data_IF_127891382775
#
_entry.id   IF_127891382775
#
_cell.length_a   1.000
_cell.length_b   1.000
_cell.length_c   1.000
_cell.angle_alpha   90.00
_cell.angle_beta   90.00
_cell.angle_gamma   90.00
#
_symmetry.space_group_name_H-M   'P 1'
#
loop_
_entity.id
_entity.type
_entity.pdbx_description
1 polymer ?
#
# COMPACT_ATOMS: atom_id res chain seq x y z
N UNK A 1 -12.29 -11.90 -0.02
CA UNK A 1 -11.31 -11.55 -1.81
C UNK A 1 -12.30 -12.81 -2.62
N UNK A 2 -13.19 -11.69 -3.38
CA UNK A 2 -13.49 -12.41 -4.51
C UNK A 2 -12.90 -13.07 -5.56
N UNK A 3 -12.65 -14.31 -6.03
CA UNK A 3 -12.27 -14.34 -6.94
C UNK A 3 -12.88 -14.79 -8.42
N UNK A 4 -12.78 -14.13 -9.30
CA UNK A 4 -13.62 -13.92 -10.93
C UNK A 4 -13.17 -15.26 -11.34
N UNK A 5 -13.40 -16.50 -11.57
CA UNK A 5 -13.09 -17.52 -12.06
C UNK A 5 -13.68 -17.29 -14.03
N UNK A 6 -12.91 -17.46 -14.44
CA UNK A 6 -12.84 -17.63 -16.12
C UNK A 6 -12.93 -19.13 -16.43
N UNK A 7 -13.88 -19.90 -17.30
CA UNK A 7 -13.49 -20.92 -18.07
C UNK A 7 -13.16 -20.72 -19.39
N UNK A 8 -11.35 -20.95 -19.07
CA UNK A 8 -10.64 -20.85 -20.19
C UNK A 8 -10.96 -22.30 -21.31
N UNK A 9 -10.91 -21.95 -22.55
CA UNK A 9 -11.44 -23.10 -23.76
C UNK A 9 -9.81 -23.27 -24.17
N UNK A 10 -9.44 -24.56 -23.84
CA UNK A 10 -8.35 -24.87 -24.86
C UNK A 10 -7.88 -24.67 -26.28
N UNK A 11 -7.34 -23.88 -26.99
CA UNK A 11 -7.36 -24.06 -28.43
C UNK A 11 -6.60 -24.96 -28.87
N UNK A 12 -7.48 -25.33 -30.45
CA UNK A 12 -6.95 -26.68 -31.27
C UNK A 12 -5.13 -26.43 -31.20
N UNK A 13 -5.09 -25.47 -31.61
CA UNK A 13 -3.20 -25.19 -31.69
C UNK A 13 -2.51 -24.65 -30.27
N UNK A 14 -1.77 -25.19 -30.27
CA UNK A 14 -1.07 -24.86 -28.56
C UNK A 14 -0.54 -23.21 -29.02
N UNK A 15 -0.57 -22.52 -27.89
CA UNK A 15 -0.38 -21.16 -27.62
C UNK A 15 0.40 -20.49 -26.60
N UNK A 16 0.94 -19.81 -26.23
CA UNK A 16 1.13 -18.97 -24.93
C UNK A 16 0.19 -19.21 -23.95
N UNK A 17 0.40 -19.24 -22.83
CA UNK A 17 -0.51 -18.70 -22.14
C UNK A 17 -0.99 -17.07 -22.18
N UNK A 18 -0.16 -16.44 -21.83
CA UNK A 18 -0.20 -14.61 -21.83
C UNK A 18 -0.97 -14.79 -23.10
N UNK A 19 -1.03 -14.96 -24.29
CA UNK A 19 -1.14 -14.59 -25.55
C UNK A 19 -3.18 -15.34 -25.20
N UNK A 20 -3.20 -16.33 -24.49
CA UNK A 20 -4.52 -17.03 -24.37
C UNK A 20 -5.36 -16.22 -23.19
N UNK A 21 -4.31 -15.29 -22.37
CA UNK A 21 -5.08 -14.56 -21.31
C UNK A 21 -5.15 -12.92 -21.21
N UNK A 22 -4.00 -12.42 -22.06
CA UNK A 22 -3.58 -11.36 -22.70
C UNK A 22 -5.06 -10.95 -23.44
N UNK A 23 -5.97 -10.77 -23.42
CA UNK A 23 -7.07 -10.15 -24.01
C UNK A 23 -7.50 -8.18 -24.54
N UNK A 24 -7.39 -7.52 -23.22
CA UNK A 24 -7.39 -6.45 -23.24
C UNK A 24 -5.73 -5.93 -23.76
N UNK A 25 -5.50 -4.93 -24.52
CA UNK A 25 -4.10 -4.06 -24.54
C UNK A 25 -4.32 -3.34 -23.75
N UNK A 26 -3.11 -2.71 -22.98
CA UNK A 26 -2.30 -1.78 -21.85
C UNK A 26 -1.98 -0.61 -22.89
N UNK A 27 -2.54 0.67 -22.69
CA UNK A 27 -2.35 2.17 -23.14
C UNK A 27 -1.28 2.24 -21.94
N UNK A 28 -0.32 2.64 -22.10
CA UNK A 28 0.76 3.26 -20.87
C UNK A 28 0.19 4.53 -20.88
N UNK A 29 1.51 5.69 -20.28
CA UNK A 29 1.22 6.75 -19.79
C UNK A 29 0.76 7.38 -18.74
N UNK A 30 0.39 8.66 -18.39
CA UNK A 30 0.11 9.28 -17.01
C UNK A 30 -1.49 9.29 -17.10
N UNK A 31 -2.00 8.73 -17.91
CA UNK A 31 -3.37 8.16 -17.84
C UNK A 31 -3.55 6.58 -18.37
N UNK A 32 -3.49 5.60 -17.76
CA UNK A 32 -2.85 4.33 -18.44
C UNK A 32 -4.51 3.73 -18.67
N UNK A 33 -5.02 2.92 -19.54
CA UNK A 33 -5.96 2.44 -19.81
C UNK A 33 -5.39 0.85 -20.56
N UNK A 34 -6.67 0.28 -19.86
CA UNK A 34 -6.56 -1.57 -20.45
C UNK A 34 -7.89 -1.44 -20.68
N UNK A 35 -7.75 -1.88 -22.04
CA UNK A 35 -8.81 -1.84 -23.23
C UNK A 35 -9.69 -0.53 -23.26
N UNK A 36 -10.68 -0.51 -23.04
CA UNK A 36 -11.71 0.81 -23.04
C UNK A 36 -11.56 1.59 -21.55
N UNK A 37 -11.01 0.93 -20.44
CA UNK A 37 -11.00 1.23 -19.07
C UNK A 37 -10.07 2.14 -18.60
N UNK A 38 -10.24 3.21 -18.23
CA UNK A 38 -9.43 4.42 -17.58
C UNK A 38 -8.90 3.66 -16.26
N UNK A 39 -7.36 3.54 -16.14
CA UNK A 39 -6.81 2.99 -14.94
C UNK A 39 -6.53 4.38 -14.03
N UNK A 40 -7.05 4.31 -12.51
CA UNK A 40 -6.59 5.19 -11.72
C UNK A 40 -6.14 4.28 -10.39
N UNK A 41 -4.72 4.61 -10.08
CA UNK A 41 -4.28 4.05 -9.08
C UNK A 41 -3.79 4.87 -7.93
N UNK A 42 -3.84 4.73 -6.42
CA UNK A 42 -3.74 4.85 -5.21
C UNK A 42 -2.97 4.12 -4.56
N UNK A 43 -1.58 4.73 -4.07
CA UNK A 43 -0.46 4.21 -3.54
C UNK A 43 -0.65 4.90 -2.28
N UNK A 44 -0.62 3.46 -0.94
CA UNK A 44 -0.46 3.93 0.65
C UNK A 44 1.02 4.48 0.53
N UNK A 45 1.36 5.66 1.11
CA UNK A 45 2.86 5.67 1.90
C UNK A 45 3.21 6.38 3.16
N UNK A 46 2.38 6.49 4.02
CA UNK A 46 2.24 6.39 5.23
C UNK A 46 1.28 5.77 5.93
N UNK A 47 1.38 5.60 7.39
CA UNK A 47 0.41 4.40 8.30
C UNK A 47 0.12 5.41 9.73
N UNK A 48 -1.21 5.38 10.15
CA UNK A 48 -1.47 5.84 11.36
C UNK A 48 -0.20 5.25 12.54
N UNK A 49 -0.15 6.13 13.52
CA UNK A 49 0.09 5.85 14.31
C UNK A 49 -0.22 4.03 15.13
N UNK A 50 -1.23 4.73 15.24
CA UNK A 50 -1.60 3.21 16.02
C UNK A 50 -2.76 2.33 14.82
N UNK A 51 -3.17 1.07 14.50
CA UNK A 51 -3.91 0.79 13.69
C UNK A 51 -4.27 -0.34 14.38
N UNK A 52 -5.77 -0.80 14.24
CA UNK A 52 -6.36 -2.15 14.98
C UNK A 52 -6.96 -2.40 12.99
N UNK A 53 -7.25 -4.53 13.71
CA UNK A 53 -7.87 -4.73 12.47
C UNK A 53 -8.96 -4.92 12.20
N UNK A 54 -8.86 -4.99 10.17
CA UNK A 54 -10.15 -4.02 9.79
C UNK A 54 -10.03 -2.75 9.19
N UNK A 55 -9.15 -1.65 9.92
CA UNK A 55 -9.02 -0.54 9.54
C UNK A 55 -9.42 -0.12 8.33
N UNK A 56 -9.37 -0.82 7.19
CA UNK A 56 -9.59 -0.32 5.77
C UNK A 56 -11.07 -1.00 5.63
N UNK A 57 -11.35 -1.40 6.06
CA UNK A 57 -12.83 -2.48 6.36
C UNK A 57 -13.90 -1.13 5.14
N UNK A 58 -14.01 -0.10 5.72
CA UNK A 58 -15.16 0.96 4.83
C UNK A 58 -14.79 1.04 3.57
N UNK A 59 -13.84 0.40 3.20
CA UNK A 59 -13.58 0.24 1.17
C UNK A 59 -14.38 -0.68 0.98
N UNK A 60 -14.82 -1.28 1.54
CA UNK A 60 -15.78 -2.27 1.33
C UNK A 60 -17.60 -1.86 0.97
N UNK A 61 -17.80 -0.84 1.51
CA UNK A 61 -19.05 0.27 1.41
C UNK A 61 -18.98 1.12 0.38
N UNK A 62 -17.99 1.34 -0.44
CA UNK A 62 -18.03 1.65 -1.98
C UNK A 62 -18.72 1.18 -2.88
N UNK A 63 -19.48 1.67 -3.21
CA UNK A 63 -20.76 1.44 -4.20
C UNK A 63 -20.24 0.85 -5.78
N UNK A 64 -19.11 0.20 -5.94
CA UNK A 64 -18.54 0.32 -7.19
C UNK A 64 -16.77 -0.60 -7.48
N UNK A 65 -16.45 -1.74 -8.29
CA UNK A 65 -15.43 -2.35 -8.24
C UNK A 65 -13.95 -1.77 -7.69
N UNK A 66 -13.42 -2.26 -6.85
CA UNK A 66 -12.15 -1.75 -6.60
C UNK A 66 -10.84 -3.08 -6.99
N UNK A 67 -9.65 -2.88 -6.93
CA UNK A 67 -8.58 -3.91 -6.43
C UNK A 67 -7.63 -3.56 -5.77
N UNK A 68 -7.87 -4.00 -4.40
CA UNK A 68 -6.75 -3.90 -3.63
C UNK A 68 -5.45 -4.64 -3.49
N UNK A 69 -4.66 -4.66 -3.52
CA UNK A 69 -3.41 -5.15 -3.69
C UNK A 69 -2.54 -4.64 -2.58
N UNK A 70 -1.63 -5.65 -1.95
CA UNK A 70 -0.44 -5.52 -0.80
C UNK A 70 0.37 -6.53 -1.08
N UNK A 71 1.77 -6.09 -1.73
CA UNK A 71 3.04 -7.02 -1.41
C UNK A 71 3.61 -6.53 -0.13
N UNK A 72 3.73 -7.48 0.55
CA UNK A 72 4.97 -7.40 1.66
C UNK A 72 6.48 -8.17 1.33
N UNK A 73 7.50 -7.92 1.28
CA UNK A 73 9.09 -8.11 1.12
C UNK A 73 9.19 -8.16 2.87
N UNK A 74 9.10 -9.40 3.08
CA UNK A 74 9.73 -9.79 4.79
C UNK A 74 11.30 -9.69 4.84
N UNK A 75 11.56 -9.06 5.98
CA UNK A 75 13.11 -8.25 6.45
C UNK A 75 13.49 -9.13 7.01
N UNK A 76 14.89 -9.91 7.30
CA UNK A 76 15.37 -10.71 8.40
C UNK A 76 15.39 -9.97 9.60
N UNK A 77 15.33 -10.56 10.85
CA UNK A 77 15.90 -9.46 12.15
C UNK A 77 17.06 -8.41 11.74
N UNK A 78 18.01 -9.27 10.80
CA UNK A 78 19.56 -8.33 11.21
C UNK A 78 19.38 -7.11 10.27
N UNK A 79 18.67 -7.61 9.10
CA UNK A 79 18.06 -6.52 8.10
C UNK A 79 17.14 -5.31 8.31
N UNK A 80 15.99 -5.87 9.55
CA UNK A 80 15.35 -4.81 10.23
C UNK A 80 15.58 -3.90 10.81
N UNK A 81 16.86 -4.56 11.99
CA UNK A 81 18.02 -3.82 13.11
C UNK A 81 18.45 -2.80 12.36
N UNK A 82 19.23 -2.94 11.09
CA UNK A 82 19.83 -2.33 10.34
C UNK A 82 18.82 -1.10 9.85
N UNK A 83 17.95 -1.62 9.19
CA UNK A 83 16.83 -0.37 8.46
C UNK A 83 16.63 0.53 9.88
N UNK A 84 15.93 0.11 10.72
CA UNK A 84 15.38 1.36 11.69
C UNK A 84 16.32 1.71 12.13
N UNK A 85 17.90 0.98 12.94
CA UNK A 85 18.46 2.18 13.05
C UNK A 85 19.07 3.40 12.28
N UNK A 86 19.52 2.89 10.76
CA UNK A 86 19.24 4.02 9.73
C UNK A 86 18.57 5.11 9.93
N UNK A 87 16.98 4.85 10.13
CA UNK A 87 15.54 5.67 10.68
C UNK A 87 15.88 6.65 11.13
N UNK A 88 15.78 5.60 12.09
CA UNK A 88 16.16 6.60 14.07
C UNK A 88 17.73 7.56 13.61
N UNK A 89 18.57 7.02 13.01
CA UNK A 89 19.88 8.23 13.09
C UNK A 89 19.59 9.31 12.10
N UNK A 90 18.65 9.34 10.98
CA UNK A 90 18.14 10.21 9.95
C UNK A 90 17.57 10.81 10.82
N UNK A 91 16.20 11.06 11.40
CA UNK A 91 15.80 11.53 12.43
C UNK A 91 15.96 12.31 13.50
N UNK A 92 17.25 11.40 14.07
CA UNK A 92 17.84 12.42 15.37
C UNK A 92 18.76 13.31 14.83
N UNK A 93 19.44 12.79 13.87
CA UNK A 93 19.92 13.86 12.76
C UNK A 93 19.28 15.59 12.46
N UNK A 94 17.96 15.23 11.78
CA UNK A 94 16.76 16.33 11.83
C UNK A 94 16.50 16.88 12.74
N UNK A 95 16.36 16.56 13.73
CA UNK A 95 15.94 17.28 14.92
C UNK A 95 16.16 18.72 15.43
N UNK A 96 17.49 19.00 15.15
CA UNK A 96 17.99 19.80 15.30
C UNK A 96 17.87 20.55 13.80
N UNK A 97 17.83 21.80 13.52
CA UNK A 97 17.92 22.58 12.04
C UNK A 97 19.41 22.75 12.36
N UNK A 98 19.73 23.35 11.20
CA UNK A 98 21.34 23.61 11.17
C UNK A 98 21.57 25.31 11.75
N UNK A 99 20.45 25.92 11.60
CA UNK A 99 20.18 27.16 12.17
C UNK A 99 20.07 27.15 13.43
N UNK A 100 19.41 26.44 14.25
CA UNK A 100 19.62 25.59 15.62
C UNK A 100 20.80 25.60 16.13
N UNK A 101 21.46 24.60 15.50
CA UNK A 101 22.76 24.10 16.16
C UNK A 101 23.91 25.44 15.76
N UNK A 102 23.84 26.45 14.55
CA UNK A 102 24.36 27.27 14.96
C UNK A 102 24.40 28.54 15.91
N UNK A 103 23.23 28.80 16.07
CA UNK A 103 22.74 29.78 17.01
C UNK A 103 22.93 29.11 18.89
N UNK A 104 23.17 27.54 19.17
CA UNK A 104 23.52 27.10 19.99
C UNK A 104 25.24 27.07 20.17
N UNK A 105 25.67 27.43 18.99
CA UNK A 105 27.44 27.31 19.07
C UNK A 105 27.95 29.04 19.17
N UNK A 106 26.75 29.77 18.87
CA UNK A 106 27.23 31.31 18.91
C UNK A 106 26.58 32.09 20.23
N UNK A 107 25.43 31.23 20.85
CA UNK A 107 24.84 32.17 22.03
C UNK A 107 25.40 31.54 23.22
N UNK A 108 25.62 30.10 23.22
CA UNK A 108 25.83 29.07 24.36
C UNK A 108 24.78 28.31 24.91
N UNK A 109 23.57 29.05 24.28
CA UNK A 109 22.16 28.73 25.18
C UNK A 109 21.58 27.51 24.32
N UNK A 110 21.34 26.53 24.97
CA UNK A 110 20.13 25.84 24.56
C UNK A 110 19.06 26.11 23.55
N UNK A 111 18.87 25.61 22.17
CA UNK A 111 18.18 26.22 21.48
C UNK A 111 16.56 25.18 21.54
N UNK A 112 15.75 25.79 22.00
CA UNK A 112 14.13 25.24 22.18
C UNK A 112 13.22 25.09 20.50
N UNK A 113 14.46 25.00 19.66
CA UNK A 113 13.90 24.98 18.16
C UNK A 113 14.06 23.83 17.71
N UNK A 114 13.37 22.53 18.36
CA UNK A 114 13.62 21.28 18.19
C UNK A 114 12.40 21.24 17.02
N UNK A 115 12.69 20.56 16.24
CA UNK A 115 12.11 19.64 15.27
C UNK A 115 11.13 18.59 15.87
N UNK A 116 9.64 18.67 16.14
CA UNK A 116 8.74 18.01 17.12
C UNK A 116 8.56 16.85 16.43
N UNK A 117 8.23 16.65 14.92
CA UNK A 117 8.03 15.56 13.95
C UNK A 117 8.98 15.19 13.98
N UNK A 118 10.37 15.50 14.00
CA UNK A 118 11.71 14.64 13.38
C UNK A 118 12.10 13.80 15.17
N UNK A 119 11.47 14.19 16.20
CA UNK A 119 11.99 13.95 17.23
C UNK A 119 10.85 12.77 17.50
N UNK A 120 9.29 13.03 17.13
CA UNK A 120 8.59 11.50 17.22
C UNK A 120 8.85 10.57 16.57
N UNK A 121 9.44 11.00 15.53
CA UNK A 121 9.40 9.57 14.24
C UNK A 121 10.93 8.99 14.83
N UNK A 122 11.72 9.87 15.70
CA UNK A 122 12.86 8.94 16.22
C UNK A 122 12.56 8.18 17.40
N UNK A 123 11.66 8.59 18.10
CA UNK A 123 10.77 8.13 18.94
C UNK A 123 10.21 6.39 18.67
N UNK A 124 9.33 6.66 17.38
CA UNK A 124 8.43 5.39 16.47
C UNK A 124 9.97 4.88 16.33
N UNK A 125 10.91 4.95 15.48
CA UNK A 125 11.86 3.97 15.21
C UNK A 125 12.39 3.28 16.78
N UNK A 126 12.49 3.93 17.78
CA UNK A 126 12.87 3.29 18.85
C UNK A 126 11.87 2.36 19.45
N UNK A 127 10.88 2.72 19.19
CA UNK A 127 9.55 1.55 19.84
C UNK A 127 9.56 0.27 18.84
N UNK A 128 9.52 0.74 17.58
CA UNK A 128 9.72 -0.36 16.72
C UNK A 128 10.97 -1.54 16.43
N UNK A 129 12.19 -0.71 17.11
CA UNK A 129 13.21 -1.67 17.64
C UNK A 129 13.35 -2.39 19.28
N UNK A 130 12.25 -1.81 20.07
CA UNK A 130 12.20 -2.56 20.97
C UNK A 130 11.20 -4.00 20.93
N UNK A 131 10.14 -3.30 20.07
CA UNK A 131 9.15 -4.56 19.48
C UNK A 131 9.78 -5.54 18.10
N UNK A 132 10.60 -4.98 17.36
CA UNK A 132 11.59 -6.22 17.09
C UNK A 132 12.53 -7.06 17.83
N UNK A 133 12.95 -6.72 19.18
CA UNK A 133 13.79 -7.22 19.98
C UNK A 133 13.01 -8.03 20.62
N UNK A 134 11.80 -8.29 21.04
CA UNK A 134 11.19 -8.69 22.32
C UNK A 134 10.67 -9.75 20.90
N UNK A 135 10.80 -10.72 19.16
CA UNK A 135 10.48 -11.38 18.88
C UNK A 135 8.93 -11.86 18.37
N UNK A 136 8.17 -10.86 18.66
CA UNK A 136 6.88 -11.16 18.36
C UNK A 136 6.68 -10.26 17.17
N UNK A 137 7.12 -8.87 17.06
CA UNK A 137 6.86 -8.43 15.36
C UNK A 137 7.82 -8.31 14.69
N UNK A 138 7.71 -8.30 13.10
CA UNK A 138 9.06 -8.32 12.47
C UNK A 138 8.81 -7.26 11.44
N UNK A 139 9.27 -6.69 9.94
CA UNK A 139 9.53 -5.63 9.78
C UNK A 139 9.21 -6.22 8.42
N UNK A 140 8.79 -5.98 7.39
CA UNK A 140 8.59 -5.81 6.01
C UNK A 140 8.86 -4.42 5.08
N UNK A 141 9.47 -4.29 3.96
CA UNK A 141 9.08 -3.19 2.71
C UNK A 141 7.56 -3.83 2.11
N UNK A 142 6.63 -2.54 2.30
CA UNK A 142 5.11 -2.83 2.16
C UNK A 142 4.68 -2.01 0.82
N UNK A 143 4.44 -2.55 -0.47
CA UNK A 143 3.39 -2.17 -1.12
C UNK A 143 2.24 -2.53 -1.36
N UNK A 144 1.18 -1.00 -0.88
CA UNK A 144 0.11 -0.86 -1.06
C UNK A 144 -0.49 -0.39 -1.60
N UNK A 145 -1.53 -0.77 -2.87
CA UNK A 145 -2.48 -0.50 -4.04
C UNK A 145 -3.43 -0.37 -3.97
N UNK A 146 -4.34 0.33 -4.50
CA UNK A 146 -5.88 0.80 -4.72
C UNK A 146 -6.03 1.15 -5.84
N UNK A 147 -6.44 0.06 -7.11
CA UNK A 147 -6.85 0.46 -8.46
C UNK A 147 -8.00 0.30 -8.53
N UNK A 148 -8.61 1.83 -9.24
CA UNK A 148 -9.77 1.77 -9.74
C UNK A 148 -9.88 1.80 -11.00
N UNK A 149 -11.22 1.77 -11.91
CA UNK A 149 -11.60 2.26 -13.31
C UNK A 149 -12.40 1.91 -13.49
N UNK A 150 -12.67 2.93 -14.81
CA UNK A 150 -14.46 3.07 -15.58
C UNK A 150 -13.93 3.52 -16.98
N UNK A 151 -15.01 3.20 -17.84
CA UNK A 151 -15.02 3.86 -19.38
C UNK A 151 -14.95 5.12 -19.98
N UNK A 152 -15.40 5.73 -18.72
CA UNK A 152 -15.24 7.56 -18.48
C UNK A 152 -14.31 8.09 -17.27
N UNK A 153 -13.41 9.00 -18.47
CA UNK A 153 -12.50 9.54 -17.04
C UNK A 153 -12.58 9.85 -16.22
N UNK A 154 -13.77 10.75 -16.29
CA UNK A 154 -14.28 11.23 -15.10
C UNK A 154 -14.88 10.65 -13.98
N UNK A 155 -15.48 9.63 -14.18
CA UNK A 155 -16.15 8.64 -13.47
C UNK A 155 -14.80 7.98 -12.13
N UNK A 156 -13.70 7.54 -13.19
CA UNK A 156 -12.77 6.78 -12.58
C UNK A 156 -12.01 7.94 -12.04
N UNK A 157 -11.99 9.18 -11.65
CA UNK A 157 -11.25 10.50 -10.77
C UNK A 157 -12.16 9.73 -9.88
N UNK A 158 -13.49 10.60 -10.27
CA UNK A 158 -14.45 10.65 -9.06
C UNK A 158 -14.33 9.60 -7.80
N UNK A 159 -13.91 7.75 -8.48
CA UNK A 159 -14.19 6.84 -7.97
C UNK A 159 -12.72 6.83 -6.98
N UNK A 160 -11.69 7.36 -7.18
CA UNK A 160 -9.97 7.49 -6.81
C UNK A 160 -10.20 8.20 -5.91
N UNK A 161 -11.00 9.52 -5.77
CA UNK A 161 -11.28 11.07 -4.90
C UNK A 161 -12.27 10.16 -3.57
N UNK A 162 -13.00 9.11 -4.01
CA UNK A 162 -13.29 8.53 -2.94
C UNK A 162 -12.81 7.32 -2.13
N UNK A 163 -12.09 6.71 -2.89
CA UNK A 163 -11.33 5.78 -2.30
C UNK A 163 -10.30 6.39 -1.09
N UNK A 164 -9.43 7.93 -1.98
CA UNK A 164 -8.58 8.46 -1.17
C UNK A 164 -9.00 9.01 0.15
N UNK A 165 -10.34 9.72 0.45
CA UNK A 165 -11.07 9.63 0.98
C UNK A 165 -11.38 9.05 2.39
N UNK A 166 -11.92 8.28 1.73
CA UNK A 166 -11.86 6.98 3.10
C UNK A 166 -10.25 6.43 3.51
N UNK A 167 -9.31 5.95 2.64
CA UNK A 167 -8.11 5.67 3.20
C UNK A 167 -7.64 7.33 4.04
N UNK A 168 -7.67 8.14 3.52
CA UNK A 168 -7.74 9.44 4.46
C UNK A 168 -8.11 9.70 5.88
N UNK A 169 -9.34 9.53 5.50
CA UNK A 169 -10.40 9.37 7.04
C UNK A 169 -10.17 8.13 8.17
N UNK A 170 -9.18 7.28 7.66
CA UNK A 170 -8.35 6.58 8.66
C UNK A 170 -7.06 6.43 8.78
N UNK A 171 -6.43 7.78 8.93
CA UNK A 171 -4.97 8.69 8.99
C UNK A 171 -4.00 7.86 8.60
N UNK A 172 -4.44 7.26 7.16
CA UNK A 172 -3.42 6.80 5.93
C UNK A 172 -2.86 8.27 5.27
N UNK A 173 -1.67 8.19 4.64
CA UNK A 173 -1.39 9.04 4.15
C UNK A 173 -0.73 8.15 2.62
N UNK A 174 -1.55 8.75 1.67
CA UNK A 174 -2.08 8.43 0.04
C UNK A 174 -1.64 9.03 -0.73
N UNK A 175 -0.92 8.74 -2.30
CA UNK A 175 -0.15 9.22 -3.18
C UNK A 175 -1.20 8.51 -4.40
N UNK A 176 -1.54 9.39 -5.47
CA UNK A 176 -2.21 9.47 -6.55
C UNK A 176 -0.93 9.38 -7.52
N UNK A 177 -0.90 8.09 -8.04
CA UNK A 177 0.44 7.51 -9.09
C UNK A 177 -0.10 8.25 -10.56
N UNK A 178 0.58 8.83 -10.65
CA UNK A 178 0.72 9.65 -12.72
C UNK A 178 1.49 8.96 -12.97
N UNK A 179 2.95 9.05 -12.84
CA UNK A 179 3.99 8.48 -13.61
C UNK A 179 4.36 7.16 -13.45
N UNK A 180 4.00 6.82 -12.13
CA UNK A 180 4.28 5.24 -12.26
C UNK A 180 2.77 4.83 -11.69
N UNK A 181 1.88 5.03 -12.52
CA UNK A 181 0.72 4.63 -12.46
C UNK A 181 0.55 3.38 -13.31
N UNK A 182 1.28 2.95 -14.66
CA UNK A 182 1.51 1.89 -14.80
C UNK A 182 2.52 0.88 -13.82
N UNK A 183 3.69 1.36 -13.43
CA UNK A 183 4.32 0.23 -12.86
C UNK A 183 3.39 -0.19 -11.58
N UNK A 184 2.71 0.67 -11.17
CA UNK A 184 1.87 0.84 -10.16
C UNK A 184 0.73 -0.52 -9.94
N UNK A 185 0.38 -0.30 -11.00
CA UNK A 185 -0.89 -1.24 -11.83
C UNK A 185 -0.33 -2.63 -11.80
N UNK A 186 0.90 -2.42 -12.67
CA UNK A 186 1.65 -4.17 -13.13
C UNK A 186 1.97 -4.60 -11.57
N UNK A 187 2.32 -3.60 -10.63
CA UNK A 187 2.90 -4.55 -9.13
C UNK A 187 2.04 -5.02 -8.71
N UNK A 188 0.49 -4.68 -8.89
CA UNK A 188 -1.18 -4.94 -8.31
C UNK A 188 -1.27 -6.76 -8.80
N UNK A 189 -0.48 -7.23 -9.91
CA UNK A 189 -0.63 -8.10 -10.67
C UNK A 189 0.14 -9.54 -10.17
N UNK A 190 -0.72 -10.26 -9.94
CA UNK A 190 -0.08 -11.96 -9.18
C UNK A 190 1.11 -11.98 -9.74
N UNK A 191 2.27 -12.78 -9.34
CA UNK A 191 3.95 -13.14 -10.10
C UNK A 191 4.03 -12.24 -10.64
N UNK A 192 3.99 -10.70 -10.48
CA UNK A 192 4.61 -9.56 -11.48
C UNK A 192 5.44 -9.37 -10.64
N UNK A 193 7.06 -9.68 -10.09
CA UNK A 193 7.91 -9.06 -9.24
C UNK A 193 9.13 -7.88 -9.42
N UNK A 194 8.84 -7.52 -10.97
CA UNK A 194 9.55 -6.00 -11.08
C UNK A 194 9.10 -5.03 -10.77
N UNK A 195 7.91 -4.59 -11.19
CA UNK A 195 7.46 -3.61 -10.90
C UNK A 195 7.04 -3.23 -9.34
N UNK A 196 7.51 -2.35 -8.98
CA UNK A 196 7.17 -2.37 -7.26
C UNK A 196 7.52 -0.66 -7.06
N UNK A 197 6.78 0.36 -6.69
CA UNK A 197 7.17 1.98 -6.70
C UNK A 197 7.59 2.52 -5.65
N UNK A 198 6.61 1.71 -4.26
CA UNK A 198 6.57 2.62 -3.23
C UNK A 198 6.73 1.43 -2.44
N UNK A 199 7.53 1.14 -1.37
CA UNK A 199 8.34 0.38 -0.56
C UNK A 199 8.54 0.71 0.99
N UNK A 200 7.36 1.89 1.67
CA UNK A 200 7.75 2.30 2.90
C UNK A 200 7.92 0.94 4.04
N UNK A 201 8.57 0.88 5.07
CA UNK A 201 9.21 -0.16 6.22
C UNK A 201 7.74 -0.11 6.87
N UNK A 202 7.15 -1.26 7.50
CA UNK A 202 5.97 -1.56 7.78
C UNK A 202 6.46 -2.53 9.14
N UNK A 203 5.40 -2.44 10.26
CA UNK A 203 5.56 -3.83 10.97
C UNK A 203 4.36 -4.94 10.40
N UNK A 204 4.73 -6.23 10.73
CA UNK A 204 3.87 -7.56 10.29
C UNK A 204 2.71 -6.91 11.33
N UNK A 205 2.76 -6.27 12.30
CA UNK A 205 0.92 -6.25 12.96
C UNK A 205 0.73 -5.15 12.34
N UNK A 206 1.05 -3.97 11.63
CA UNK A 206 0.41 -3.24 10.48
C UNK A 206 -0.17 -3.51 9.17
N UNK A 207 0.57 -4.63 8.85
CA UNK A 207 0.28 -5.39 7.76
C UNK A 207 -0.88 -6.14 8.08
N UNK A 208 -0.69 -6.90 9.02
CA UNK A 208 -2.56 -7.46 9.69
C UNK A 208 -2.91 -7.27 9.46
N UNK A 209 -3.22 -5.85 10.07
CA UNK A 209 -4.65 -4.85 10.51
C UNK A 209 -4.83 -4.39 9.59
N UNK A 210 -4.08 -4.08 7.96
CA UNK A 210 -4.80 -3.87 6.79
C UNK A 210 -5.43 -4.59 6.24
N UNK A 211 -5.14 -6.43 6.45
CA UNK A 211 -5.69 -6.88 5.75
C UNK A 211 -7.27 -6.72 6.28
N UNK A 212 -7.94 -7.32 4.53
CA UNK A 212 -9.02 -6.96 5.08
C UNK A 212 -9.78 -7.92 5.53
N UNK A 213 -10.44 -7.93 6.68
CA UNK A 213 -11.30 -9.24 7.62
C UNK A 213 -12.68 -9.30 7.07
N UNK A 214 -13.48 -8.09 6.08
CA UNK A 214 -14.55 -8.82 5.69
C UNK A 214 -14.49 -8.48 3.86
N UNK A 215 -15.19 -9.07 3.60
CA UNK A 215 -15.28 -8.93 2.05
C UNK A 215 -16.91 -9.17 1.50
N UNK A 216 -17.42 -8.39 0.61
CA UNK A 216 -18.51 -8.64 0.01
C UNK A 216 -18.41 -10.05 -1.32
N UNK A 217 -19.35 -11.13 -0.39
CA UNK A 217 -19.17 -12.52 -1.57
C UNK A 217 -19.83 -12.20 -2.65
N UNK A 218 -18.93 -12.52 -3.57
CA UNK A 218 -19.44 -12.33 -5.33
C UNK A 218 -19.96 -13.62 -5.81
N UNK A 219 -19.86 -14.85 -5.13
CA UNK A 219 -20.08 -15.85 -5.64
C UNK A 219 -22.00 -15.76 -5.25
N UNK A 220 -21.84 -17.30 -6.12
CA UNK A 220 -23.61 -18.29 -5.38
C UNK A 220 -23.75 -17.71 -4.21
N UNK A 221 -25.47 -17.68 -3.94
CA UNK A 221 -25.61 -17.01 -2.89
C UNK A 221 -25.73 -18.62 -1.94
N UNK A 222 -25.55 -20.22 -2.43
CA UNK A 222 -25.50 -21.35 -1.67
C UNK A 222 -23.88 -22.02 -2.15
N UNK A 223 -23.41 -22.33 -1.06
CA UNK A 223 -22.27 -23.30 -1.89
C UNK A 223 -23.24 -24.75 -2.15
N UNK A 224 -22.30 -25.07 -3.06
CA UNK A 224 -23.32 -26.17 -4.39
C UNK A 224 -22.74 -27.37 -3.60
N UNK A 225 -21.81 -27.58 -2.56
CA UNK A 225 -20.79 -29.04 -1.69
C UNK A 225 -21.68 -28.38 -0.73
N UNK A 226 -21.58 -27.44 0.26
CA UNK A 226 -22.27 -27.57 1.44
C UNK A 226 -23.71 -27.65 1.80
N UNK A 227 -24.46 -27.08 0.61
CA UNK A 227 -25.80 -26.37 0.77
C UNK A 227 -26.18 -25.49 1.63
N UNK A 228 -25.26 -24.99 2.20
CA UNK A 228 -25.04 -23.89 3.23
C UNK A 228 -25.02 -22.70 2.71
N UNK A 229 -25.31 -21.08 3.00
CA UNK A 229 -24.56 -20.36 2.76
C UNK A 229 -22.94 -20.36 2.83
N UNK A 230 -22.63 -19.17 2.12
CA UNK A 230 -21.15 -19.26 2.44
C UNK A 230 -20.85 -18.68 3.31
#
# INVERSE_FOLDING_TARGET
VSTKCHRVRVPEIPMYLDALLADEPLTGGLEPMLGDQHLRVLTIVGFPTATTPGILDDLNRLAFPYRWSTRAIMLDKADATKLLTRIRRQWFAKRKSVAAILKEVMTNEPSSLIDTDASNKAIDADAALQELGSDLIGEAFVTATITVWDENPRVADERLRLVEKVVQGRDFTCMVETVNAVDAWLGSLPGHVYANVRQPPVSTLNIAHMIPLSAVWAGPARDTHLGAPP
#
